data_IF_275415615593
#
_entry.id   IF_275415615593
#
_cell.length_a   1.000
_cell.length_b   1.000
_cell.length_c   1.000
_cell.angle_alpha   90.00
_cell.angle_beta   90.00
_cell.angle_gamma   90.00
#
_symmetry.space_group_name_H-M   'P 1'
#
loop_
_entity.id
_entity.type
_entity.pdbx_description
1 polymer ?
#
# COMPACT_ATOMS: atom_id res chain seq x y z
N UNK A 1 14.68 15.28 -7.92
CA UNK A 1 13.10 16.29 -8.10
C UNK A 1 11.79 15.03 -8.43
N UNK A 2 11.43 14.22 -7.19
CA UNK A 2 10.46 13.44 -7.76
C UNK A 2 9.50 13.80 -8.72
N UNK A 3 9.09 12.24 -9.31
CA UNK A 3 7.47 12.54 -10.17
C UNK A 3 6.31 12.33 -9.73
N UNK A 4 5.26 13.32 -9.75
CA UNK A 4 3.97 13.54 -9.30
C UNK A 4 2.80 13.39 -10.56
N UNK A 5 1.99 12.41 -10.29
CA UNK A 5 0.52 12.51 -11.04
C UNK A 5 -0.25 13.42 -10.51
N UNK A 6 -0.56 14.74 -11.30
CA UNK A 6 -1.81 14.93 -11.23
C UNK A 6 -2.77 14.92 -11.81
N UNK A 7 -4.13 15.28 -10.81
CA UNK A 7 -5.57 15.08 -11.43
C UNK A 7 -6.17 16.76 -11.39
N UNK A 8 -6.84 17.41 -12.39
CA UNK A 8 -7.81 18.70 -12.21
C UNK A 8 -8.78 18.21 -11.55
N UNK A 9 -9.32 18.85 -10.73
CA UNK A 9 -11.03 18.69 -9.88
C UNK A 9 -12.17 19.39 -10.75
N UNK A 10 -11.79 20.18 -11.86
CA UNK A 10 -12.52 20.77 -12.86
C UNK A 10 -13.05 20.26 -14.04
N UNK A 11 -12.20 20.20 -14.68
CA UNK A 11 -11.67 19.56 -16.14
C UNK A 11 -11.16 17.78 -16.14
N UNK A 12 -10.93 17.54 -15.05
CA UNK A 12 -10.32 15.74 -14.88
C UNK A 12 -9.21 15.85 -15.64
N UNK A 13 -8.56 16.67 -16.43
CA UNK A 13 -6.97 16.50 -17.01
C UNK A 13 -6.00 15.62 -16.34
N UNK A 14 -5.21 14.94 -16.39
CA UNK A 14 -4.16 14.19 -16.17
C UNK A 14 -3.33 14.13 -16.71
N UNK A 15 -2.05 14.15 -15.58
CA UNK A 15 -0.59 14.29 -16.09
C UNK A 15 0.28 14.27 -15.19
N UNK A 16 1.27 14.43 -15.48
CA UNK A 16 2.70 13.63 -14.97
C UNK A 16 3.69 14.64 -14.82
N UNK A 17 4.23 15.48 -13.79
CA UNK A 17 5.49 16.05 -13.87
C UNK A 17 6.44 16.03 -12.51
N UNK A 18 7.20 16.30 -13.05
CA UNK A 18 8.61 16.66 -12.05
C UNK A 18 8.49 17.74 -11.39
N UNK A 19 8.19 17.79 -9.73
CA UNK A 19 8.11 18.90 -9.18
C UNK A 19 9.31 18.53 -7.54
N UNK A 20 9.72 20.13 -7.24
CA UNK A 20 9.95 19.97 -6.04
C UNK A 20 8.78 19.82 -4.94
N UNK A 21 9.55 18.44 -3.64
CA UNK A 21 8.41 18.70 -2.49
C UNK A 21 7.77 19.37 -1.98
N UNK A 22 8.20 20.82 -1.89
CA UNK A 22 8.03 21.89 -1.49
C UNK A 22 6.86 22.70 -2.47
N UNK A 23 6.63 22.36 -3.64
CA UNK A 23 6.19 23.25 -4.96
C UNK A 23 5.25 22.13 -5.34
N UNK A 24 4.87 20.96 -4.81
CA UNK A 24 4.03 19.76 -5.20
C UNK A 24 2.58 20.16 -4.87
N UNK A 25 2.14 21.30 -4.11
CA UNK A 25 1.12 21.17 -3.79
C UNK A 25 0.41 22.43 -4.95
N UNK A 26 0.83 23.05 -5.06
CA UNK A 26 0.97 24.34 -5.54
C UNK A 26 0.73 24.25 -7.32
N UNK A 27 0.43 23.56 -7.71
CA UNK A 27 -0.06 23.23 -8.94
C UNK A 27 -1.57 23.03 -9.44
N UNK A 28 -1.36 24.49 -10.90
CA UNK A 28 -2.69 24.34 -11.37
C UNK A 28 -2.27 23.88 -12.62
N UNK A 29 -4.27 23.29 -13.20
CA UNK A 29 -4.45 22.73 -14.49
C UNK A 29 -3.97 23.57 -15.55
N UNK A 30 -3.04 22.93 -16.09
CA UNK A 30 -2.89 23.73 -17.72
C UNK A 30 -3.76 23.73 -18.74
N UNK A 31 -5.12 23.21 -18.71
CA UNK A 31 -6.12 23.35 -19.23
C UNK A 31 -7.01 24.40 -19.34
N UNK A 32 -7.39 24.42 -17.56
CA UNK A 32 -8.34 25.34 -17.25
C UNK A 32 -7.86 26.01 -15.79
N UNK A 33 -7.20 26.10 -15.53
CA UNK A 33 -6.58 26.80 -14.44
C UNK A 33 -7.01 26.62 -12.98
N UNK A 34 -7.76 25.53 -13.10
CA UNK A 34 -8.33 25.52 -11.88
C UNK A 34 -7.46 24.65 -11.07
N UNK A 35 -8.08 24.29 -9.90
CA UNK A 35 -7.31 22.91 -8.48
C UNK A 35 -6.77 21.91 -9.11
N UNK A 36 -5.23 21.50 -8.16
CA UNK A 36 -5.05 20.11 -8.82
C UNK A 36 -4.75 19.18 -7.60
N UNK A 37 -4.91 17.95 -7.42
CA UNK A 37 -4.58 16.95 -6.85
C UNK A 37 -3.93 16.26 -7.02
N UNK A 38 -3.23 15.75 -6.29
CA UNK A 38 -1.83 14.75 -6.58
C UNK A 38 -2.85 13.28 -6.49
N UNK A 39 -3.03 12.82 -7.77
CA UNK A 39 -3.15 10.95 -8.00
C UNK A 39 -2.64 10.29 -7.57
N UNK A 40 -2.91 9.17 -6.31
CA UNK A 40 -1.70 8.79 -5.79
C UNK A 40 -2.63 6.94 -6.38
N UNK A 41 -3.60 6.99 -6.91
CA UNK A 41 -3.88 5.54 -8.09
C UNK A 41 -3.35 4.59 -8.83
N UNK A 42 -2.53 6.06 -9.36
CA UNK A 42 -0.98 5.74 -10.52
C UNK A 42 -0.11 4.35 -9.79
N UNK A 43 0.05 5.48 -8.08
CA UNK A 43 1.16 4.66 -7.82
C UNK A 43 0.88 3.19 -7.35
N UNK A 44 0.72 2.64 -7.84
CA UNK A 44 0.43 0.78 -7.62
C UNK A 44 0.25 0.70 -6.04
N UNK A 45 -1.02 0.60 -5.46
CA UNK A 45 -1.45 0.47 -3.71
C UNK A 45 -2.49 -0.89 -4.09
N UNK A 46 -2.45 -1.69 -5.05
CA UNK A 46 -3.28 -3.05 -5.22
C UNK A 46 -2.88 -4.52 -4.55
N UNK A 47 -2.03 -4.15 -3.93
CA UNK A 47 -1.42 -5.27 -3.05
C UNK A 47 -0.95 -5.47 -1.35
N UNK A 48 -2.48 -4.91 -1.30
CA UNK A 48 -2.74 -5.21 0.39
C UNK A 48 -3.28 -6.38 0.36
N UNK A 49 -2.31 -7.53 0.54
CA UNK A 49 -2.99 -8.95 0.72
C UNK A 49 -3.41 -8.88 2.24
N UNK A 50 -4.53 -8.94 2.52
CA UNK A 50 -5.54 -9.24 3.80
C UNK A 50 -4.91 -10.62 4.53
N UNK A 51 -4.33 -10.77 5.59
CA UNK A 51 -4.51 -12.22 6.69
C UNK A 51 -5.56 -12.48 6.37
N UNK A 52 -5.48 -13.63 5.78
CA UNK A 52 -6.67 -14.64 5.54
C UNK A 52 -6.47 -15.67 6.82
N UNK A 53 -7.61 -15.71 7.57
CA UNK A 53 -7.64 -16.82 8.98
C UNK A 53 -7.47 -18.30 8.13
N UNK A 54 -6.48 -18.92 9.31
CA UNK A 54 -6.14 -20.25 8.45
C UNK A 54 -5.64 -21.13 9.37
N UNK A 55 -5.74 -22.82 9.39
CA UNK A 55 -5.45 -23.41 10.51
C UNK A 55 -4.46 -24.02 9.77
N UNK A 56 -3.02 -23.74 10.58
CA UNK A 56 -2.03 -24.43 10.27
C UNK A 56 -1.92 -25.45 11.02
N UNK A 57 -1.81 -27.08 9.84
CA UNK A 57 -1.30 -28.32 10.40
C UNK A 57 0.15 -28.53 11.15
N UNK A 58 1.12 -27.75 9.98
CA UNK A 58 2.66 -27.94 10.40
C UNK A 58 3.64 -27.62 11.39
N UNK A 59 2.56 -26.71 12.55
CA UNK A 59 3.01 -25.84 13.22
C UNK A 59 3.32 -26.16 14.58
N UNK A 60 2.42 -27.48 14.67
CA UNK A 60 2.40 -28.11 16.08
C UNK A 60 1.96 -29.55 15.92
N UNK A 61 1.87 -30.90 16.99
CA UNK A 61 1.41 -31.87 17.20
C UNK A 61 -0.36 -31.41 16.97
N UNK A 62 -1.08 -30.26 17.45
CA UNK A 62 -1.89 -30.24 17.12
C UNK A 62 -1.96 -28.87 16.40
N UNK A 63 -3.54 -29.03 15.20
CA UNK A 63 -3.75 -28.04 14.30
C UNK A 63 -4.11 -26.27 15.12
N UNK A 64 -3.36 -25.35 14.75
CA UNK A 64 -3.71 -24.02 14.80
C UNK A 64 -4.15 -23.39 14.17
N UNK A 65 -5.46 -22.65 14.64
CA UNK A 65 -6.26 -21.71 14.15
C UNK A 65 -5.43 -20.37 14.09
N UNK A 66 -4.74 -19.87 12.96
CA UNK A 66 -4.19 -18.39 13.17
C UNK A 66 -5.39 -17.46 13.02
N UNK A 67 -5.70 -16.25 13.20
CA UNK A 67 -6.65 -15.25 13.01
C UNK A 67 -5.70 -13.85 12.54
N UNK A 68 -4.69 -13.62 13.25
CA UNK A 68 -3.75 -12.56 12.65
C UNK A 68 -2.38 -12.94 12.27
N UNK A 69 -1.61 -12.04 11.79
CA UNK A 69 -0.50 -12.04 11.78
C UNK A 69 0.58 -11.82 12.61
N UNK A 70 -0.17 -11.32 13.90
CA UNK A 70 0.68 -11.15 15.11
C UNK A 70 0.56 -12.50 15.86
N UNK A 71 0.18 -12.77 15.61
CA UNK A 71 -0.62 -14.24 16.06
C UNK A 71 0.56 -15.37 15.84
N UNK A 72 0.60 -15.56 14.26
CA UNK A 72 1.27 -16.22 14.04
C UNK A 72 2.91 -16.44 14.21
N UNK A 73 3.22 -14.73 13.87
CA UNK A 73 4.28 -14.48 14.64
C UNK A 73 4.75 -15.09 16.18
N UNK A 74 4.11 -14.79 16.72
CA UNK A 74 4.31 -15.35 18.08
C UNK A 74 4.40 -16.94 18.18
N UNK A 75 3.75 -17.46 17.47
CA UNK A 75 3.91 -19.18 17.24
C UNK A 75 4.95 -19.69 17.05
N UNK A 76 5.36 -18.78 15.78
CA UNK A 76 6.59 -19.26 14.97
C UNK A 76 7.72 -18.95 16.19
N UNK A 77 7.57 -17.87 16.62
CA UNK A 77 8.97 -17.67 17.55
C UNK A 77 9.24 -18.50 18.77
N UNK A 78 7.91 -19.09 19.56
CA UNK A 78 8.27 -19.98 20.17
C UNK A 78 8.47 -21.40 20.09
N UNK A 79 8.74 -21.73 18.67
CA UNK A 79 9.05 -23.19 18.14
C UNK A 79 10.57 -22.87 18.12
N UNK A 80 11.25 -21.90 17.28
CA UNK A 80 11.76 -21.29 16.37
C UNK A 80 11.81 -21.21 14.72
N UNK A 81 10.41 -21.52 14.27
CA UNK A 81 10.40 -21.40 12.90
C UNK A 81 10.32 -20.00 12.35
N UNK A 82 10.12 -20.67 11.14
CA UNK A 82 10.09 -18.68 10.68
C UNK A 82 8.95 -19.18 8.80
N UNK A 83 7.86 -18.59 9.08
CA UNK A 83 6.53 -18.31 8.01
C UNK A 83 7.43 -18.24 6.65
N UNK A 84 7.37 -18.07 6.19
CA UNK A 84 7.23 -17.29 4.32
C UNK A 84 6.17 -16.33 4.38
N UNK A 85 4.97 -16.22 4.96
CA UNK A 85 3.55 -14.86 4.94
C UNK A 85 4.06 -14.28 5.71
N UNK A 86 5.10 -14.34 6.62
CA UNK A 86 5.34 -12.93 7.62
C UNK A 86 7.17 -12.23 6.83
N UNK A 87 7.54 -13.06 5.71
CA UNK A 87 8.88 -11.97 5.29
C UNK A 87 7.99 -10.77 4.08
#
# INVERSE_FOLDING_TARGET
MPLYAYKCEECENEWEEFKKVDERLNTKCPKCGGKCKIDFSKFGTRNIMFFTPWTYEDLDVYPIHITSKKQLKRECEKRGLKAARLM
#
